data_IF_709598410320
#
_entry.id   IF_709598410320
#
_cell.length_a   1.000
_cell.length_b   1.000
_cell.length_c   1.000
_cell.angle_alpha   90.00
_cell.angle_beta   90.00
_cell.angle_gamma   90.00
#
_symmetry.space_group_name_H-M   'P 1'
#
loop_
_entity.id
_entity.type
_entity.pdbx_description
1 polymer ?
#
# COMPACT_ATOMS: atom_id res chain seq x y z
N UNK A 1 18.77 12.23 12.32
CA UNK A 1 18.06 11.56 11.67
C UNK A 1 16.59 12.57 11.44
N UNK A 2 16.06 12.95 10.78
CA UNK A 2 15.36 13.84 10.00
C UNK A 2 13.61 12.94 10.43
N UNK A 3 12.66 13.47 10.47
CA UNK A 3 11.24 12.83 10.64
C UNK A 3 10.76 12.33 9.44
N UNK A 4 11.12 13.59 8.13
CA UNK A 4 10.64 12.70 7.02
C UNK A 4 11.24 12.01 6.72
N UNK A 5 13.21 11.93 6.95
CA UNK A 5 13.83 10.52 6.39
C UNK A 5 13.32 9.25 7.38
N UNK A 6 13.14 9.02 8.66
CA UNK A 6 11.55 8.26 9.36
C UNK A 6 10.85 7.78 8.47
N UNK A 7 9.73 8.43 8.35
CA UNK A 7 8.87 8.52 7.49
C UNK A 7 8.73 8.12 6.01
N UNK A 8 10.03 8.10 5.47
CA UNK A 8 10.57 7.63 4.07
C UNK A 8 11.24 6.38 4.14
N UNK A 9 11.74 6.29 5.11
CA UNK A 9 12.06 4.96 5.56
C UNK A 9 10.94 3.53 6.06
N UNK A 10 10.52 4.14 6.74
CA UNK A 10 9.07 3.40 7.11
C UNK A 10 8.27 2.82 5.90
N UNK A 11 8.24 4.52 5.14
CA UNK A 11 7.18 3.66 3.79
C UNK A 11 7.80 2.41 2.61
N UNK A 12 9.25 2.69 2.76
CA UNK A 12 9.80 1.40 2.09
C UNK A 12 9.57 0.15 2.29
N UNK A 13 9.75 0.33 3.90
CA UNK A 13 9.57 -1.00 4.63
C UNK A 13 8.19 -1.68 4.60
N UNK A 14 7.43 -0.25 4.89
CA UNK A 14 6.01 -1.06 4.59
C UNK A 14 5.36 -1.69 3.64
N UNK A 15 5.82 -0.74 2.33
CA UNK A 15 5.50 -0.64 0.89
C UNK A 15 6.41 -2.25 0.54
N UNK A 16 7.43 -2.39 0.74
CA UNK A 16 8.59 -3.51 0.44
C UNK A 16 8.39 -4.87 1.21
N UNK A 17 7.42 -4.91 2.24
CA UNK A 17 6.43 -6.45 2.93
C UNK A 17 5.47 -6.53 1.94
N UNK A 18 4.78 -5.07 1.59
CA UNK A 18 3.18 -5.54 0.75
C UNK A 18 3.58 -6.03 -0.87
N UNK A 19 4.73 -5.78 -1.42
CA UNK A 19 5.61 -5.82 -2.82
C UNK A 19 5.75 -7.18 -3.06
N UNK A 20 6.63 -7.84 -1.90
CA UNK A 20 7.24 -8.99 -1.67
C UNK A 20 6.01 -10.28 -1.81
N UNK A 21 5.05 -9.61 -0.58
CA UNK A 21 3.17 -10.50 -0.59
C UNK A 21 3.01 -10.50 -1.93
N UNK A 22 2.58 -9.57 -2.33
CA UNK A 22 1.37 -9.35 -3.73
C UNK A 22 2.54 -10.24 -4.64
N UNK A 23 3.55 -10.03 -5.12
CA UNK A 23 4.54 -10.59 -6.19
C UNK A 23 4.59 -11.81 -6.08
N UNK A 24 5.17 -12.28 -4.57
CA UNK A 24 5.96 -13.59 -4.47
C UNK A 24 5.13 -14.49 -4.02
N UNK A 25 3.79 -14.28 -2.80
CA UNK A 25 3.25 -14.97 -1.97
C UNK A 25 1.63 -14.67 -2.56
N UNK A 26 1.33 -14.04 -3.68
CA UNK A 26 0.21 -13.80 -4.18
C UNK A 26 -1.22 -14.60 -3.39
N UNK A 27 -1.00 -16.02 -4.35
CA UNK A 27 -2.38 -16.91 -3.39
C UNK A 27 -2.68 -16.90 -2.28
N UNK A 28 -1.51 -17.02 -1.39
CA UNK A 28 -1.64 -17.28 0.02
C UNK A 28 -2.09 -16.20 0.58
N UNK A 29 -1.64 -14.71 0.20
CA UNK A 29 -2.25 -13.13 0.11
C UNK A 29 -3.45 -13.02 0.22
N UNK A 30 -3.93 -13.59 -1.34
CA UNK A 30 -5.52 -13.50 -1.63
C UNK A 30 -6.37 -14.61 -0.43
N UNK A 31 -5.85 -15.85 -0.26
CA UNK A 31 -6.51 -16.58 0.47
C UNK A 31 -6.80 -16.30 2.15
N UNK A 32 -5.53 -15.72 2.72
CA UNK A 32 -5.33 -15.30 4.22
C UNK A 32 -6.00 -14.13 4.67
N UNK A 33 -5.44 -13.13 3.50
CA UNK A 33 -6.35 -11.58 3.94
C UNK A 33 -7.09 -11.29 3.06
N UNK A 34 -7.84 -11.61 1.36
CA UNK A 34 -8.50 -11.03 0.99
C UNK A 34 -9.59 -11.93 0.96
N UNK A 35 -9.50 -13.33 1.41
CA UNK A 35 -11.03 -14.01 1.53
C UNK A 35 -11.12 -14.73 -0.13
N UNK A 36 -10.56 -14.45 -0.90
CA UNK A 36 -10.08 -14.96 -2.25
C UNK A 36 -9.76 -16.14 -2.76
N UNK A 37 -10.82 -17.42 -2.61
CA UNK A 37 -9.86 -18.71 -3.11
C UNK A 37 -10.32 -18.80 -4.26
N UNK A 38 -9.28 -18.31 -5.33
CA UNK A 38 -9.54 -19.15 -6.52
C UNK A 38 -8.30 -18.56 -6.99
N UNK A 39 -7.33 -19.49 -7.69
CA UNK A 39 -6.08 -18.94 -8.20
C UNK A 39 -6.17 -17.92 -9.12
N UNK A 40 -7.20 -17.52 -9.77
CA UNK A 40 -7.17 -16.23 -10.59
C UNK A 40 -6.98 -15.36 -9.80
N UNK A 41 -7.27 -15.24 -8.52
CA UNK A 41 -7.01 -13.96 -7.45
C UNK A 41 -5.41 -13.99 -7.09
N UNK A 42 -4.62 -14.98 -7.16
CA UNK A 42 -3.53 -15.04 -7.11
C UNK A 42 -2.73 -14.11 -8.11
N UNK A 43 -2.77 -14.44 -9.39
CA UNK A 43 -2.32 -14.35 -10.22
C UNK A 43 -2.62 -12.58 -10.83
N UNK A 44 -3.77 -12.48 -10.38
CA UNK A 44 -4.47 -11.15 -10.24
C UNK A 44 -3.24 -10.04 -9.63
N UNK A 45 -3.36 -9.90 -8.22
CA UNK A 45 -2.57 -9.63 -7.46
C UNK A 45 -0.99 -9.45 -8.02
N UNK A 46 -0.46 -10.29 -8.31
CA UNK A 46 0.98 -10.45 -8.62
C UNK A 46 1.08 -9.04 -9.59
N UNK A 47 0.63 -7.73 -10.41
CA UNK A 47 0.95 -7.15 -11.43
C UNK A 47 0.78 -6.05 -10.04
N UNK A 48 -0.27 -6.03 -9.50
CA UNK A 48 -0.11 -5.36 -8.21
C UNK A 48 0.92 -5.05 -7.01
N UNK A 49 2.01 -6.39 -7.15
CA UNK A 49 2.84 -6.70 -6.41
C UNK A 49 4.16 -5.60 -7.04
N UNK A 50 4.44 -6.29 -8.48
CA UNK A 50 5.76 -5.85 -9.31
C UNK A 50 5.41 -3.93 -9.40
N UNK A 51 4.44 -3.53 -9.84
CA UNK A 51 3.70 -2.36 -9.53
C UNK A 51 4.56 -1.43 -8.26
N UNK A 52 3.72 -2.01 -7.14
CA UNK A 52 4.39 -1.99 -5.60
C UNK A 52 6.14 -1.75 -5.56
N UNK A 53 6.64 -3.02 -6.14
CA UNK A 53 7.94 -2.98 -6.09
C UNK A 53 8.53 -1.63 -6.75
N UNK A 54 8.00 -1.94 -7.83
CA UNK A 54 8.67 -0.08 -8.55
C UNK A 54 8.54 0.88 -7.55
N UNK A 55 7.53 1.11 -7.01
CA UNK A 55 7.32 2.18 -6.32
C UNK A 55 8.29 2.41 -4.84
N UNK A 56 8.54 0.69 -4.19
CA UNK A 56 9.30 0.71 -3.12
C UNK A 56 11.00 0.99 -4.14
N UNK A 57 11.27 0.57 -5.01
CA UNK A 57 12.97 0.80 -5.66
C UNK A 57 12.68 2.35 -6.45
N UNK A 58 11.68 3.05 -6.41
CA UNK A 58 11.61 4.57 -6.77
C UNK A 58 12.03 5.11 -4.63
N UNK A 59 11.38 4.72 -3.95
CA UNK A 59 11.30 5.62 -2.64
C UNK A 59 12.90 5.35 -1.90
N UNK A 60 13.63 4.30 -2.60
CA UNK A 60 15.00 3.72 -2.62
C UNK A 60 15.89 5.21 -2.95
N UNK A 61 15.70 4.59 -4.34
CA UNK A 61 16.49 5.40 -4.96
C UNK A 61 16.46 7.29 -4.90
N UNK A 62 15.10 7.60 -4.11
CA UNK A 62 15.19 9.60 -4.10
C UNK A 62 15.50 9.26 -3.25
N UNK A 63 15.77 8.48 -2.04
CA UNK A 63 16.13 8.71 -0.46
C UNK A 63 17.63 8.95 -0.43
N UNK A 64 18.36 7.94 -1.19
CA UNK A 64 19.22 7.62 -1.31
C UNK A 64 20.36 9.12 -2.74
N UNK A 65 19.37 9.65 -3.49
CA UNK A 65 19.23 10.11 -4.33
C UNK A 65 20.15 9.32 -5.66
N UNK A 66 20.09 8.68 -5.88
CA UNK A 66 20.42 7.09 -6.76
C UNK A 66 19.77 7.55 -8.11
N UNK A 67 20.85 7.97 -9.03
CA UNK A 67 20.43 7.54 -10.71
C UNK A 67 19.71 9.49 -10.98
N UNK A 68 20.14 10.63 -9.79
CA UNK A 68 19.40 11.92 -10.07
C UNK A 68 18.12 12.23 -9.24
N UNK A 69 17.03 10.73 -9.28
CA UNK A 69 15.55 11.08 -8.93
C UNK A 69 15.40 12.02 -7.67
N UNK A 70 14.49 12.74 -7.96
CA UNK A 70 14.71 13.98 -6.68
C UNK A 70 12.72 13.94 -6.24
N UNK A 71 11.88 13.64 -6.88
CA UNK A 71 10.69 13.47 -6.82
C UNK A 71 10.23 12.77 -5.72
N UNK A 72 10.55 13.26 -4.59
CA UNK A 72 10.00 12.34 -3.30
C UNK A 72 8.71 12.07 -3.20
N UNK A 73 8.62 13.89 -3.77
CA UNK A 73 7.24 14.37 -3.06
C UNK A 73 5.98 14.24 -3.92
N UNK A 74 6.07 14.10 -4.88
CA UNK A 74 5.23 13.34 -6.19
C UNK A 74 4.90 11.95 -6.17
N UNK A 75 6.38 10.76 -6.07
CA UNK A 75 5.79 9.67 -5.57
C UNK A 75 5.01 9.49 -4.19
N UNK A 76 5.38 10.40 -2.76
CA UNK A 76 4.61 10.07 -2.27
C UNK A 76 2.74 11.19 -2.12
N UNK A 77 2.50 11.40 -2.97
CA UNK A 77 1.25 11.89 -3.02
C UNK A 77 0.60 11.15 -4.08
N UNK A 78 1.20 10.14 -5.03
CA UNK A 78 0.45 9.27 -5.44
C UNK A 78 0.10 7.71 -4.45
N UNK A 79 0.93 7.81 -3.91
CA UNK A 79 0.73 6.42 -2.65
C UNK A 79 -0.42 7.03 -1.84
N UNK A 80 -0.28 8.43 -1.87
CA UNK A 80 -1.33 9.09 -0.91
C UNK A 80 -2.91 9.12 -1.32
N UNK A 81 -3.31 9.25 -2.96
CA UNK A 81 -4.04 9.03 -3.14
C UNK A 81 -4.48 7.68 -3.31
N UNK A 82 -3.04 6.52 -3.49
CA UNK A 82 -3.85 5.35 -3.38
C UNK A 82 -4.60 4.59 -2.06
N UNK A 83 -3.68 5.13 -1.03
CA UNK A 83 -4.14 4.98 0.23
C UNK A 83 -5.12 5.22 0.73
N UNK A 84 -5.45 6.45 0.39
CA UNK A 84 -6.82 7.43 0.34
C UNK A 84 -7.87 6.57 -0.44
N UNK A 85 -7.95 6.24 -1.67
CA UNK A 85 -9.20 4.83 -2.33
C UNK A 85 -9.09 3.88 -1.74
N UNK A 86 -8.21 3.32 -1.24
CA UNK A 86 -7.95 1.85 -0.41
C UNK A 86 -9.31 2.08 0.83
N UNK A 87 -8.40 3.37 1.74
CA UNK A 87 -9.75 3.20 2.97
C UNK A 87 -11.02 3.59 2.15
N UNK A 88 -11.35 4.26 1.37
CA UNK A 88 -12.83 4.48 0.61
C UNK A 88 -13.33 3.00 0.12
N UNK A 89 -12.60 2.53 0.22
CA UNK A 89 -13.25 1.11 -0.96
C UNK A 89 -13.42 0.05 -0.01
N UNK A 90 -12.38 0.14 1.09
CA UNK A 90 -12.56 -0.97 2.36
C UNK A 90 -14.09 -0.38 3.53
N UNK A 91 -13.91 0.98 3.83
CA UNK A 91 -14.54 1.80 4.11
C UNK A 91 -15.94 1.88 3.89
N UNK A 92 -16.68 1.61 2.52
CA UNK A 92 -17.35 1.40 1.98
C UNK A 92 -18.03 -0.02 1.79
N UNK A 93 -17.19 -1.14 2.04
CA UNK A 93 -17.29 -2.69 2.79
C UNK A 93 -17.87 -2.75 3.81
N UNK A 94 -17.03 -2.13 4.56
CA UNK A 94 -18.08 -2.19 6.07
C UNK A 94 -18.96 -1.77 5.99
N UNK A 95 -19.07 -0.74 5.18
CA UNK A 95 -20.48 0.39 5.79
C UNK A 95 -21.65 -0.06 5.08
N UNK A 96 -21.18 -1.50 4.06
CA UNK A 96 -21.85 -2.33 3.63
C UNK A 96 -22.90 -1.33 1.97
N UNK A 97 -21.70 -0.26 1.95
CA UNK A 97 -22.11 0.53 0.60
C UNK A 97 -21.56 -0.15 -0.62
N UNK A 98 -20.71 -0.78 -0.09
CA UNK A 98 -20.11 -1.51 -1.39
C UNK A 98 -19.71 -3.18 -1.37
N UNK A 99 -20.33 -4.23 -2.13
CA UNK A 99 -20.37 -5.50 -1.89
C UNK A 99 -19.03 -6.30 -1.47
N UNK A 100 -19.12 -7.24 -0.39
CA UNK A 100 -17.75 -7.94 -0.81
C UNK A 100 -17.70 -9.39 -1.17
N UNK A 101 -16.52 -9.57 -1.38
CA UNK A 101 -16.05 -10.75 -2.67
C UNK A 101 -17.05 -12.35 -1.82
N UNK A 102 -17.61 -12.48 -1.12
CA UNK A 102 -18.06 -13.85 -0.37
C UNK A 102 -19.34 -13.37 0.63
N UNK A 103 -19.50 -11.90 0.05
CA UNK A 103 -20.80 -11.60 0.96
C UNK A 103 -21.19 -11.69 2.43
N UNK A 104 -19.93 -11.72 2.81
CA UNK A 104 -19.80 -11.58 4.40
C UNK A 104 -19.26 -10.81 5.49
N UNK A 105 -19.59 -10.05 6.23
CA UNK A 105 -18.91 -8.66 6.76
C UNK A 105 -17.53 -8.44 6.59
N UNK A 106 -17.42 -7.22 6.52
CA UNK A 106 -16.00 -6.61 6.16
C UNK A 106 -15.17 -6.34 7.64
N UNK A 107 -13.83 -6.39 7.63
CA UNK A 107 -13.56 -6.42 9.20
C UNK A 107 -12.99 -4.92 9.16
N UNK A 108 -13.38 -3.94 10.01
CA UNK A 108 -12.37 -2.59 10.22
C UNK A 108 -11.65 -2.88 10.10
N UNK A 109 -10.61 -3.29 10.46
CA UNK A 109 -8.95 -3.33 10.36
C UNK A 109 -8.71 -3.77 9.26
N UNK A 110 -9.29 -3.73 7.84
CA UNK A 110 -9.15 -3.41 6.63
C UNK A 110 -9.17 -2.06 6.25
N UNK A 111 -10.28 -1.62 6.82
CA UNK A 111 -9.93 -0.30 6.51
C UNK A 111 -9.17 0.95 7.18
N UNK A 112 -8.80 0.47 8.27
CA UNK A 112 -7.33 1.07 9.03
C UNK A 112 -5.96 1.01 8.43
N UNK A 113 -5.65 -0.09 8.28
CA UNK A 113 -4.96 -0.70 7.38
C UNK A 113 -3.99 0.37 6.91
N UNK A 114 -5.02 0.84 5.70
CA UNK A 114 -4.46 2.06 4.30
C UNK A 114 -4.19 3.28 5.12
N UNK A 115 -4.82 3.68 6.30
CA UNK A 115 -4.72 4.88 7.25
C UNK A 115 -3.35 4.69 7.52
N UNK A 116 -2.41 3.39 8.04
CA UNK A 116 -1.24 3.97 8.66
C UNK A 116 -0.12 4.77 7.71
N UNK A 117 -0.02 4.22 6.72
CA UNK A 117 0.98 4.93 5.21
C UNK A 117 0.32 6.03 5.40
N UNK A 118 -0.77 6.28 5.27
CA UNK A 118 -1.46 7.75 4.69
C UNK A 118 -1.17 8.79 5.81
N UNK A 119 -1.28 8.16 7.39
CA UNK A 119 -0.65 9.46 8.20
C UNK A 119 1.01 9.26 7.98
N UNK A 120 1.08 8.24 8.16
CA UNK A 120 2.59 8.90 7.68
C UNK A 120 3.43 9.68 6.72
N UNK A 121 2.81 9.37 4.88
CA UNK A 121 2.81 10.41 4.33
C UNK A 121 2.39 12.05 4.65
N UNK A 122 1.54 11.77 5.35
CA UNK A 122 0.86 13.53 6.01
C UNK A 122 1.77 13.97 7.05
N UNK A 123 2.42 13.16 7.77
CA UNK A 123 3.50 13.69 8.37
C UNK A 123 4.92 13.87 7.87
N UNK A 124 5.13 13.01 7.03
CA UNK A 124 6.08 13.83 6.27
C UNK A 124 5.88 14.94 5.33
N UNK A 125 4.46 15.44 4.78
CA UNK A 125 4.57 16.23 4.52
C UNK A 125 4.73 17.85 5.00
N UNK A 126 4.13 17.73 6.66
CA UNK A 126 3.74 18.40 7.34
C UNK A 126 5.04 19.20 8.09
N UNK A 127 6.42 18.03 7.79
CA UNK A 127 7.28 18.11 8.64
C UNK A 127 8.52 18.03 7.96
N UNK A 128 8.39 18.51 6.54
CA UNK A 128 9.62 18.57 5.29
C UNK A 128 10.00 20.30 4.75
#
# INVERSE_FOLDING_TARGET
>A
MSIPVLCHAFLILFGGFFAIQLAFNSQKFAESSLRMDSPQAGYALKPAGFIMCGVVLMLIATLFGIGGFTGTKELLAVMAVFCTMSVIFNGGQVLKVFPTFDGADHDVKNAIRPLIPLVVIIIYFVTS
#
